data_IF_398225414103
#
_entry.id   IF_398225414103
#
_cell.length_a   1.000
_cell.length_b   1.000
_cell.length_c   1.000
_cell.angle_alpha   90.00
_cell.angle_beta   90.00
_cell.angle_gamma   90.00
#
_symmetry.space_group_name_H-M   'P 1'
#
loop_
_entity.id
_entity.type
_entity.pdbx_description
1 polymer ?
#
# COMPACT_ATOMS: atom_id res chain seq x y z
N UNK A 1 -0.75 -4.10 15.61
CA UNK A 1 -1.83 -2.80 14.62
C UNK A 1 -1.51 -2.68 13.27
N UNK A 2 -0.82 -3.44 12.84
CA UNK A 2 -0.24 -3.15 10.98
C UNK A 2 -0.94 -4.60 10.58
N UNK A 3 -1.47 -5.98 11.54
CA UNK A 3 -2.15 -6.98 11.21
C UNK A 3 -3.46 -6.57 10.54
N UNK A 4 -4.04 -7.51 9.04
CA UNK A 4 -5.09 -6.97 9.09
C UNK A 4 -5.39 -5.11 7.67
N UNK A 5 -4.35 -4.87 7.82
CA UNK A 5 -4.47 -3.27 7.68
C UNK A 5 -5.45 -3.39 6.62
N UNK A 6 -5.22 -4.74 5.44
CA UNK A 6 -6.02 -4.17 3.87
C UNK A 6 -7.62 -4.75 4.29
N UNK A 7 -8.31 -5.23 5.31
CA UNK A 7 -9.45 -5.28 6.02
C UNK A 7 -9.65 -4.29 6.08
N UNK A 8 -9.26 -3.33 7.26
CA UNK A 8 -10.24 -2.18 8.05
C UNK A 8 -9.55 -1.15 7.41
N UNK A 9 -8.79 -0.94 6.32
CA UNK A 9 -8.09 0.72 5.98
C UNK A 9 -9.86 0.79 5.21
N UNK A 10 -10.71 0.14 4.73
CA UNK A 10 -11.84 -0.01 3.94
C UNK A 10 -12.78 1.27 4.71
N UNK A 11 -12.43 1.40 6.49
CA UNK A 11 -13.19 1.82 7.86
C UNK A 11 -13.43 3.31 7.26
N UNK A 12 -14.12 3.91 8.04
CA UNK A 12 -14.86 5.70 7.66
C UNK A 12 -13.29 6.18 8.63
N UNK A 13 -12.99 7.33 8.21
CA UNK A 13 -11.85 7.88 8.54
C UNK A 13 -12.15 8.12 10.52
N UNK A 14 -13.38 8.23 10.95
CA UNK A 14 -12.97 8.66 12.12
C UNK A 14 -12.59 7.21 13.24
N UNK A 15 -12.77 6.04 12.39
CA UNK A 15 -12.16 4.88 12.96
C UNK A 15 -10.62 4.59 12.74
N UNK A 16 -10.60 4.94 11.34
CA UNK A 16 -8.55 5.47 11.02
C UNK A 16 -8.22 6.20 12.15
N UNK A 17 -8.89 7.71 12.71
CA UNK A 17 -8.53 8.32 13.57
C UNK A 17 -8.15 8.11 14.99
N UNK A 18 -9.52 7.32 15.22
CA UNK A 18 -9.39 6.65 16.61
C UNK A 18 -8.32 5.52 16.57
N UNK A 19 -7.61 4.96 15.64
CA UNK A 19 -6.65 3.81 16.14
C UNK A 19 -5.44 4.94 16.15
N UNK A 20 -5.26 6.24 15.04
CA UNK A 20 -4.13 6.49 15.01
C UNK A 20 -3.37 7.15 16.85
N UNK A 21 -4.86 7.65 17.31
CA UNK A 21 -5.19 7.87 18.80
C UNK A 21 -4.22 6.74 19.87
N UNK A 22 -5.05 5.68 19.76
CA UNK A 22 -4.06 4.31 19.93
C UNK A 22 -2.57 4.43 19.71
N UNK A 23 -2.50 4.65 18.58
CA UNK A 23 -0.86 4.67 18.44
C UNK A 23 -0.01 5.81 18.87
N UNK A 24 -0.67 6.32 19.34
CA UNK A 24 -0.11 7.98 19.71
C UNK A 24 0.21 8.29 21.06
N UNK A 25 -1.33 7.01 22.10
CA UNK A 25 -1.10 7.03 23.24
C UNK A 25 -0.38 6.04 23.64
N UNK A 26 -0.02 5.11 22.70
CA UNK A 26 1.26 4.07 23.47
C UNK A 26 2.69 4.41 23.03
N UNK A 27 2.61 5.31 22.09
CA UNK A 27 4.28 6.51 21.85
C UNK A 27 4.18 6.94 23.06
N UNK A 28 3.43 7.53 24.03
CA UNK A 28 3.20 8.46 25.19
C UNK A 28 3.81 7.71 26.41
N UNK A 29 3.18 6.61 25.94
CA UNK A 29 3.58 5.20 27.19
C UNK A 29 4.72 4.53 27.56
N UNK A 30 5.46 4.87 26.49
CA UNK A 30 6.98 3.79 26.36
C UNK A 30 8.13 5.13 26.74
N UNK A 31 7.54 6.57 26.41
CA UNK A 31 8.16 7.59 27.05
C UNK A 31 9.62 7.81 26.51
N UNK A 32 10.10 7.08 25.59
CA UNK A 32 11.53 7.11 25.09
C UNK A 32 11.27 7.86 23.63
N UNK A 33 12.12 8.46 23.67
CA UNK A 33 12.07 9.56 22.67
C UNK A 33 12.77 9.07 21.29
N UNK A 34 13.99 9.02 21.82
CA UNK A 34 15.01 8.40 20.79
C UNK A 34 14.14 7.42 19.85
N UNK A 35 13.48 6.19 20.54
CA UNK A 35 12.79 5.17 19.55
C UNK A 35 11.46 5.63 19.07
N UNK A 36 10.47 6.95 19.47
CA UNK A 36 9.62 7.34 19.21
C UNK A 36 9.66 8.05 18.01
N UNK A 37 10.90 8.63 17.59
CA UNK A 37 11.23 9.63 16.90
C UNK A 37 11.53 9.01 15.76
N UNK A 38 12.14 7.77 15.57
CA UNK A 38 12.41 6.86 14.71
C UNK A 38 11.43 6.15 13.96
N UNK A 39 9.97 5.54 15.00
CA UNK A 39 9.34 5.34 14.34
C UNK A 39 8.27 5.75 13.73
N UNK A 40 8.00 5.19 12.40
CA UNK A 40 7.56 5.91 10.99
C UNK A 40 6.13 5.88 11.44
N UNK A 41 4.66 6.55 11.45
CA UNK A 41 3.63 6.75 11.56
C UNK A 41 2.47 5.23 11.59
N UNK A 42 1.01 5.24 11.62
CA UNK A 42 0.68 4.42 11.89
C UNK A 42 0.48 4.09 10.32
N UNK A 43 -0.31 5.06 9.74
CA UNK A 43 -0.78 5.20 8.10
C UNK A 43 0.14 4.89 7.25
N UNK A 44 1.72 5.36 7.13
CA UNK A 44 2.90 5.13 6.75
C UNK A 44 3.01 3.37 6.63
N UNK A 45 3.11 2.42 7.53
CA UNK A 45 3.61 1.38 7.96
C UNK A 45 2.46 0.93 7.34
N UNK A 46 1.07 0.80 7.12
CA UNK A 46 0.37 0.73 6.67
C UNK A 46 0.02 0.29 5.23
N UNK A 47 0.57 1.61 4.61
CA UNK A 47 0.30 1.76 3.46
C UNK A 47 1.49 0.86 2.57
N UNK A 48 2.43 0.87 3.12
CA UNK A 48 4.17 -0.25 3.21
C UNK A 48 3.21 -1.77 3.10
N UNK A 49 2.55 -1.84 4.13
CA UNK A 49 2.02 -3.20 4.17
C UNK A 49 1.03 -3.55 3.44
N UNK A 50 -0.08 -2.73 2.83
CA UNK A 50 -0.83 -2.94 1.61
C UNK A 50 -0.07 -3.14 0.57
N UNK A 51 0.75 -2.22 -0.08
CA UNK A 51 1.85 -2.34 -1.22
C UNK A 51 2.68 -3.42 -1.26
N UNK A 52 2.94 -4.31 0.19
CA UNK A 52 3.45 -5.76 0.15
C UNK A 52 2.66 -6.71 -0.31
N UNK A 53 1.86 -6.68 0.55
CA UNK A 53 0.48 -7.46 -0.09
C UNK A 53 0.12 -7.44 -1.18
N UNK A 54 0.00 -6.56 -2.06
CA UNK A 54 -0.27 -6.56 -3.56
C UNK A 54 0.64 -6.97 -4.87
N UNK A 55 1.66 -6.47 -3.96
CA UNK A 55 3.23 -7.21 -4.50
C UNK A 55 3.52 -8.35 -4.60
N UNK A 56 2.77 -9.09 -3.75
CA UNK A 56 2.80 -10.89 -3.19
C UNK A 56 1.95 -11.05 -4.57
N UNK A 57 0.71 -10.63 -4.01
CA UNK A 57 -0.85 -10.84 -5.28
C UNK A 57 -0.45 -10.74 -6.34
N UNK A 58 0.60 -9.75 -6.89
CA UNK A 58 0.84 -9.40 -8.24
C UNK A 58 1.39 -10.46 -8.82
N UNK A 59 2.60 -11.39 -8.32
CA UNK A 59 3.79 -12.30 -8.71
C UNK A 59 3.47 -13.74 -8.20
N UNK A 60 1.90 -13.78 -7.64
CA UNK A 60 1.77 -15.12 -7.50
C UNK A 60 2.01 -15.95 -6.14
N UNK A 61 2.87 -14.79 -4.98
CA UNK A 61 3.67 -15.24 -4.13
C UNK A 61 2.67 -14.63 -2.99
N UNK A 62 1.44 -15.36 -2.81
CA UNK A 62 0.38 -15.36 -2.12
C UNK A 62 -0.19 -16.54 -1.97
N UNK A 63 -0.90 -17.19 -0.75
CA UNK A 63 -1.61 -18.11 -0.56
C UNK A 63 -3.05 -18.48 -1.74
N UNK A 64 -2.93 -19.71 -2.36
CA UNK A 64 -3.35 -20.16 -3.30
C UNK A 64 -4.94 -19.93 -3.11
N UNK A 65 -6.08 -19.68 -1.70
CA UNK A 65 -7.00 -19.32 -1.49
C UNK A 65 -7.22 -17.99 -1.80
N UNK A 66 -6.16 -17.03 -1.38
CA UNK A 66 -6.05 -15.82 -1.62
C UNK A 66 -6.05 -15.39 -3.50
N UNK A 67 -5.25 -16.30 -4.09
CA UNK A 67 -5.02 -15.89 -5.46
C UNK A 67 -6.39 -16.27 -6.28
N UNK A 68 -7.02 -17.46 -6.14
CA UNK A 68 -8.25 -17.74 -6.33
C UNK A 68 -9.43 -16.75 -6.47
N UNK A 69 -9.75 -16.56 -4.99
CA UNK A 69 -10.73 -15.42 -4.64
C UNK A 69 -10.22 -14.01 -5.53
N UNK A 70 -9.54 -13.53 -4.95
CA UNK A 70 -8.66 -12.44 -6.73
C UNK A 70 -8.05 -12.58 -7.92
N UNK A 71 -9.27 -13.39 -8.16
CA UNK A 71 -9.31 -13.87 -9.64
C UNK A 71 -8.77 -12.70 -10.27
N UNK A 72 -7.29 -13.29 -11.00
CA UNK A 72 -6.51 -11.42 -11.46
C UNK A 72 -7.99 -11.05 -12.05
N UNK A 73 -7.75 -9.71 -11.34
CA UNK A 73 -8.00 -8.83 -11.42
C UNK A 73 -7.16 -8.33 -13.27
N UNK A 74 -8.00 -8.46 -13.80
CA UNK A 74 -7.12 -8.20 -15.40
C UNK A 74 -5.75 -7.15 -15.15
N UNK A 75 -5.12 -7.63 -15.00
CA UNK A 75 -3.58 -7.22 -15.04
C UNK A 75 -3.38 -6.71 -16.47
N UNK A 76 -4.03 -5.98 -17.34
CA UNK A 76 -4.00 -6.15 -18.48
C UNK A 76 -2.96 -5.01 -18.79
N UNK A 77 -1.49 -4.98 -19.40
CA UNK A 77 -0.57 -4.19 -20.26
C UNK A 77 -1.64 -3.18 -20.94
N UNK A 78 -2.71 -2.51 -20.52
CA UNK A 78 -3.54 -1.60 -21.28
C UNK A 78 -2.75 -0.80 -21.97
N UNK A 79 -2.70 -0.70 -23.52
CA UNK A 79 -2.52 0.23 -24.82
C UNK A 79 -3.11 1.91 -24.45
N UNK A 80 -3.07 2.33 -23.28
CA UNK A 80 -3.35 3.56 -23.43
C UNK A 80 -2.31 4.06 -23.97
N UNK A 81 -2.55 5.85 -25.02
CA UNK A 81 -1.38 6.78 -25.84
C UNK A 81 -0.86 7.16 -25.19
N UNK A 82 -0.10 6.45 -23.80
CA UNK A 82 0.18 7.30 -22.95
C UNK A 82 1.80 6.52 -22.00
N UNK A 83 2.30 5.83 -22.71
CA UNK A 83 3.15 4.72 -22.66
C UNK A 83 4.40 5.65 -21.68
N UNK A 84 4.98 6.32 -21.85
CA UNK A 84 6.17 7.18 -21.65
C UNK A 84 6.76 7.03 -20.58
N UNK A 85 5.42 7.13 -19.18
CA UNK A 85 5.64 7.52 -18.42
C UNK A 85 5.32 7.19 -16.89
N UNK A 86 4.77 5.10 -17.76
CA UNK A 86 4.26 4.37 -16.75
C UNK A 86 5.19 2.62 -16.48
N UNK A 87 5.32 2.56 -15.22
CA UNK A 87 5.82 1.53 -14.93
C UNK A 87 5.36 0.49 -15.69
N UNK A 88 6.82 -0.90 -15.92
CA UNK A 88 6.52 -2.14 -16.19
C UNK A 88 4.83 -2.94 -15.84
N UNK A 89 4.68 -2.46 -14.47
CA UNK A 89 3.73 -3.53 -13.45
C UNK A 89 2.34 -2.69 -13.65
N UNK A 90 2.13 -1.63 -14.10
CA UNK A 90 0.59 -0.93 -14.36
C UNK A 90 -0.46 -1.70 -14.16
N UNK A 91 -1.32 -1.46 -13.32
CA UNK A 91 -2.40 -3.12 -12.99
C UNK A 91 -3.87 -1.61 -13.81
N UNK A 92 -5.24 -2.21 -13.93
CA UNK A 92 -6.19 -1.78 -14.53
C UNK A 92 -6.61 -1.44 -13.26
N UNK A 93 -7.44 -0.30 -13.16
CA UNK A 93 -8.57 0.17 -11.74
C UNK A 93 -9.48 0.20 -12.50
N UNK A 94 -10.55 -0.75 -12.11
CA UNK A 94 -12.14 -0.75 -12.34
C UNK A 94 -12.85 0.83 -12.04
N UNK A 95 -13.67 1.07 -12.51
CA UNK A 95 -14.45 2.37 -12.54
C UNK A 95 -15.17 1.95 -11.02
N UNK A 96 -15.55 2.94 -10.31
CA UNK A 96 -16.03 2.99 -9.26
C UNK A 96 -17.02 3.92 -8.54
N UNK A 97 -18.93 3.33 -8.55
CA UNK A 97 -19.77 3.84 -8.35
C UNK A 97 -20.07 4.37 -6.91
N UNK A 98 -19.07 4.07 -6.29
CA UNK A 98 -19.35 4.10 -4.72
C UNK A 98 -18.08 4.39 -3.88
N UNK A 99 -17.99 5.50 -3.08
CA UNK A 99 -16.79 5.98 -1.86
C UNK A 99 -16.28 4.52 -1.26
N UNK A 100 -17.29 3.56 -1.00
CA UNK A 100 -16.81 2.12 0.09
C UNK A 100 -16.14 1.64 -0.90
N UNK A 101 -16.79 1.32 -2.29
CA UNK A 101 -15.69 0.25 -3.57
C UNK A 101 -14.52 1.26 -3.63
N UNK A 102 -14.50 2.56 -3.96
CA UNK A 102 -13.18 2.70 -4.04
C UNK A 102 -12.61 2.88 -2.94
N UNK A 103 -12.87 2.91 -2.03
CA UNK A 103 -12.13 2.37 -0.62
C UNK A 103 -11.79 1.37 0.02
N UNK A 104 -11.65 0.64 -1.04
CA UNK A 104 -11.98 -1.28 -0.99
C UNK A 104 -10.21 -1.04 -1.24
N UNK A 105 -9.66 -2.13 -0.31
CA UNK A 105 -7.85 -2.81 -0.75
C UNK A 105 -7.39 -2.92 -2.17
N UNK A 106 -8.38 -3.39 -2.57
CA UNK A 106 -7.80 -3.41 -3.85
C UNK A 106 -7.75 -2.25 -5.12
N UNK A 107 -9.24 -1.28 -5.19
CA UNK A 107 -9.04 -0.04 -5.53
C UNK A 107 -8.09 0.82 -5.37
N UNK A 108 -7.98 1.01 -3.56
CA UNK A 108 -7.21 1.98 -3.16
C UNK A 108 -5.91 1.36 -3.18
N UNK A 109 -5.63 0.11 -2.97
CA UNK A 109 -3.78 0.02 -3.83
C UNK A 109 -3.55 -0.16 -4.82
N UNK A 110 -4.28 -0.16 -5.68
CA UNK A 110 -4.02 -0.26 -7.61
C UNK A 110 -3.45 1.25 -7.47
N UNK A 111 -4.86 2.13 -7.15
CA UNK A 111 -4.06 3.24 -7.31
C UNK A 111 -2.86 4.03 -6.36
N UNK A 112 -2.62 3.49 -5.52
CA UNK A 112 -1.08 3.68 -4.77
C UNK A 112 -0.34 3.21 -5.26
N UNK A 113 -0.37 1.59 -6.12
CA UNK A 113 0.96 1.36 -6.92
C UNK A 113 0.83 1.21 -8.25
N UNK A 114 -0.01 1.95 -9.00
CA UNK A 114 0.30 2.83 -10.34
C UNK A 114 0.75 4.23 -10.10
N UNK A 115 0.82 4.65 -8.92
CA UNK A 115 1.51 5.98 -8.47
C UNK A 115 2.54 5.97 -8.25
N UNK A 116 3.21 4.57 -8.12
CA UNK A 116 5.09 4.39 -7.87
C UNK A 116 5.75 4.66 -9.04
N UNK A 117 7.02 5.17 -8.46
CA UNK A 117 8.29 4.92 -9.73
C UNK A 117 8.68 3.77 -10.45
N UNK A 118 9.37 3.54 -11.67
CA UNK A 118 9.53 2.64 -11.89
C UNK A 118 10.68 1.53 -10.91
N UNK A 119 11.31 3.16 -10.44
CA UNK A 119 12.58 2.67 -9.21
C UNK A 119 12.47 1.70 -8.18
N UNK A 120 10.96 1.93 -7.91
CA UNK A 120 10.79 1.20 -6.23
C UNK A 120 10.97 -0.60 -6.94
N UNK A 121 10.38 -0.65 -7.76
CA UNK A 121 10.55 -2.21 -8.40
C UNK A 121 11.93 -2.72 -8.71
N UNK A 122 12.32 -4.26 -7.93
CA UNK A 122 13.48 -4.38 -8.40
C UNK A 122 13.40 -5.42 -9.96
N UNK A 123 14.39 -5.55 -10.41
CA UNK A 123 14.51 -6.70 -11.76
C UNK A 123 14.51 -8.05 -12.09
N UNK A 124 14.29 -8.52 -10.15
CA UNK A 124 13.88 -10.00 -9.86
C UNK A 124 13.09 -9.86 -8.73
N UNK A 125 11.89 -10.82 -8.92
CA UNK A 125 11.54 -10.87 -7.66
C UNK A 125 11.78 -10.90 -6.47
N UNK A 126 11.66 -9.59 -5.59
CA UNK A 126 12.43 -9.48 -3.78
C UNK A 126 11.40 -8.77 -3.21
N UNK A 127 10.86 -8.85 -2.71
CA UNK A 127 9.94 -8.44 -1.52
C UNK A 127 10.86 -7.76 -0.12
N UNK A 128 11.76 -7.93 -0.20
CA UNK A 128 12.48 -7.03 0.61
C UNK A 128 12.96 -5.54 0.28
N UNK A 129 13.55 -5.94 -0.84
CA UNK A 129 13.73 -4.70 -1.39
C UNK A 129 12.81 -3.58 -1.94
N UNK A 130 11.52 -4.73 -2.62
CA UNK A 130 10.51 -3.87 -2.57
C UNK A 130 9.92 -2.71 -1.81
N UNK A 131 10.01 -3.45 -0.47
CA UNK A 131 9.28 -2.88 0.69
C UNK A 131 10.62 -1.77 1.18
N UNK A 132 11.62 -1.90 1.24
CA UNK A 132 12.71 -0.76 1.74
C UNK A 132 12.32 0.17 0.57
N UNK A 133 12.68 0.11 -0.90
CA UNK A 133 12.31 1.36 -1.79
C UNK A 133 11.12 2.13 -1.71
N UNK A 134 10.15 1.35 -1.40
CA UNK A 134 8.20 2.05 -1.37
C UNK A 134 8.43 2.61 -0.02
N UNK A 135 9.12 2.32 1.09
CA UNK A 135 9.47 2.74 2.74
C UNK A 135 9.90 4.38 2.07
N UNK A 136 11.15 3.90 1.04
CA UNK A 136 11.89 5.16 1.27
C UNK A 136 11.44 6.20 0.56
N UNK A 137 10.43 6.03 -0.54
CA UNK A 137 10.03 6.44 -1.63
C UNK A 137 8.54 7.78 -0.69
N UNK A 138 8.17 6.66 0.13
CA UNK A 138 6.93 7.53 1.04
C UNK A 138 7.00 8.53 2.00
N UNK A 139 8.32 8.14 2.96
CA UNK A 139 9.24 8.86 3.67
C UNK A 139 9.35 10.40 2.76
N UNK A 140 9.50 10.35 1.28
CA UNK A 140 10.39 11.78 0.53
C UNK A 140 9.25 12.25 0.03
N UNK A 141 7.94 11.56 -0.21
CA UNK A 141 6.65 12.60 -0.71
C UNK A 141 6.57 13.45 0.20
N UNK A 142 6.52 13.18 1.67
CA UNK A 142 6.25 13.79 3.16
C UNK A 142 7.12 14.80 3.33
N UNK A 143 8.33 14.66 3.17
CA UNK A 143 9.30 15.75 3.11
C UNK A 143 8.91 17.71 2.06
N UNK A 144 8.12 17.04 1.42
CA UNK A 144 7.71 17.91 -0.25
C UNK A 144 6.43 18.68 -0.14
N UNK A 145 5.34 18.39 1.07
CA UNK A 145 4.28 19.03 1.47
C UNK A 145 4.55 19.64 1.99
#
# INVERSE_FOLDING_TARGET
>A
MEYCSHLWDCSAKYQLDALDSVDRRARRLIGNDLVVSTLQSLDHRRKVACLAVFYKIHFGECAQELFDLVKPFPFYHRTARNRKNLHRYVVEIPSTRTKRFASSFLIRTAKAWNALPSSVFPDTYNLGTFKSRVNRHLLGKRASS
#
